data_IF_596008851129
#
_entry.id   IF_596008851129
#
_cell.length_a   1.000
_cell.length_b   1.000
_cell.length_c   1.000
_cell.angle_alpha   90.00
_cell.angle_beta   90.00
_cell.angle_gamma   90.00
#
_symmetry.space_group_name_H-M   'P 1'
#
loop_
_entity.id
_entity.type
_entity.pdbx_description
1 polymer ?
#
# COMPACT_ATOMS: atom_id res chain seq x y z
N UNK A 1 26.38 -40.39 -16.92
CA UNK A 1 26.21 -39.31 -17.58
C UNK A 1 25.60 -38.83 -15.78
N UNK A 2 26.38 -38.69 -14.67
CA UNK A 2 25.77 -37.86 -13.42
C UNK A 2 25.48 -36.92 -12.96
N UNK A 3 24.29 -36.50 -12.62
CA UNK A 3 23.38 -35.40 -12.85
C UNK A 3 24.15 -34.94 -11.84
N UNK A 4 25.04 -33.63 -11.77
CA UNK A 4 25.24 -32.78 -10.62
C UNK A 4 24.02 -32.26 -10.23
N UNK A 5 23.31 -32.52 -9.32
CA UNK A 5 22.59 -31.75 -8.19
C UNK A 5 23.74 -31.24 -7.95
N UNK A 6 23.88 -29.66 -7.91
CA UNK A 6 24.30 -28.85 -7.37
C UNK A 6 23.47 -28.31 -6.04
N UNK A 7 23.79 -28.53 -5.04
CA UNK A 7 23.30 -28.34 -3.43
C UNK A 7 23.08 -26.97 -3.91
N UNK A 8 22.45 -26.29 -3.62
CA UNK A 8 21.94 -24.62 -3.29
C UNK A 8 22.72 -24.80 -1.64
N UNK A 9 23.16 -24.19 -1.26
CA UNK A 9 24.57 -23.96 -0.34
C UNK A 9 23.54 -23.78 1.10
N UNK A 10 23.26 -24.69 2.02
CA UNK A 10 23.54 -24.49 3.29
C UNK A 10 21.70 -24.41 3.70
N UNK A 11 21.31 -24.77 3.45
CA UNK A 11 19.20 -24.77 3.76
C UNK A 11 18.86 -26.17 4.30
N UNK A 12 18.80 -26.75 5.46
CA UNK A 12 17.90 -27.97 5.35
C UNK A 12 16.33 -27.77 5.59
N UNK A 13 15.56 -29.02 4.66
CA UNK A 13 14.33 -29.32 4.08
C UNK A 13 13.35 -28.54 5.06
N UNK A 14 13.37 -28.47 6.91
CA UNK A 14 12.96 -27.98 7.03
C UNK A 14 13.05 -25.95 7.34
N UNK A 15 14.22 -25.76 6.98
CA UNK A 15 14.09 -24.01 6.51
C UNK A 15 13.51 -24.06 5.20
N UNK A 16 13.68 -24.98 4.29
CA UNK A 16 13.07 -24.41 3.18
C UNK A 16 11.57 -24.36 3.04
N UNK A 17 10.99 -25.44 4.28
CA UNK A 17 9.69 -25.33 4.48
C UNK A 17 8.93 -23.89 5.28
N UNK A 18 9.74 -23.88 5.97
CA UNK A 18 9.64 -22.26 6.83
C UNK A 18 9.58 -21.30 6.05
N UNK A 19 10.55 -21.00 4.92
CA UNK A 19 10.57 -19.71 3.95
C UNK A 19 9.26 -20.18 3.33
N UNK A 20 8.77 -21.15 2.74
CA UNK A 20 7.61 -21.09 1.91
C UNK A 20 6.32 -20.93 2.39
N UNK A 21 6.42 -21.45 4.00
CA UNK A 21 4.88 -20.98 4.74
C UNK A 21 5.34 -19.82 4.91
N UNK A 22 6.38 -18.64 5.25
CA UNK A 22 6.80 -17.43 5.62
C UNK A 22 5.77 -16.35 4.31
N UNK A 23 6.68 -16.76 3.13
CA UNK A 23 6.02 -16.56 2.12
C UNK A 23 4.78 -16.37 1.73
N UNK A 24 4.39 -18.05 1.87
CA UNK A 24 2.60 -18.04 1.40
C UNK A 24 1.86 -17.30 2.67
N UNK A 25 2.28 -16.81 3.46
CA UNK A 25 1.91 -16.08 4.85
C UNK A 25 1.37 -14.66 4.10
N UNK A 26 2.89 -14.04 3.77
CA UNK A 26 3.00 -12.67 3.33
C UNK A 26 2.46 -12.71 2.39
N UNK A 27 2.26 -13.30 1.05
CA UNK A 27 1.74 -13.16 0.07
C UNK A 27 0.38 -13.00 0.14
N UNK A 28 -0.54 -14.04 0.69
CA UNK A 28 -1.53 -13.80 1.75
C UNK A 28 -2.20 -12.47 2.26
N UNK A 29 -1.02 -11.62 2.89
CA UNK A 29 -1.73 -10.60 3.27
C UNK A 29 -1.10 -9.39 2.46
N UNK A 30 -0.60 -9.92 1.65
CA UNK A 30 -0.38 -8.04 0.92
C UNK A 30 -1.49 -8.35 -0.33
N UNK A 31 -2.26 -9.57 -0.95
CA UNK A 31 -3.40 -9.75 -1.85
C UNK A 31 -4.77 -9.35 -0.77
N UNK A 32 -4.83 -9.65 0.06
CA UNK A 32 -6.03 -9.02 1.00
C UNK A 32 -6.05 -7.78 0.93
N UNK A 33 -5.18 -7.26 1.67
CA UNK A 33 -4.65 -5.56 1.17
C UNK A 33 -4.91 -5.02 -0.07
N UNK A 34 -4.56 -5.52 -1.00
CA UNK A 34 -5.15 -5.70 -2.45
C UNK A 34 -6.48 -5.63 -2.61
N UNK A 35 -7.15 -6.58 -2.48
CA UNK A 35 -8.73 -6.93 -2.41
C UNK A 35 -9.09 -5.66 -1.96
N UNK A 36 -8.70 -4.89 -0.71
CA UNK A 36 -9.38 -4.43 0.26
C UNK A 36 -9.33 -2.66 -0.29
N UNK A 37 -7.81 -2.46 -0.85
CA UNK A 37 -7.72 -1.73 -1.41
C UNK A 37 -8.48 -1.45 -2.97
N UNK A 38 -9.00 -2.25 -3.22
CA UNK A 38 -9.63 -2.66 -4.85
C UNK A 38 -11.41 -1.81 -4.22
N UNK A 39 -11.68 -2.83 -3.28
CA UNK A 39 -13.13 -1.96 -2.59
C UNK A 39 -13.26 -0.33 -2.71
N UNK A 40 -11.92 0.06 -1.98
CA UNK A 40 -11.69 1.50 -1.64
C UNK A 40 -11.89 1.81 -3.09
N UNK A 41 -10.83 1.47 -3.85
CA UNK A 41 -11.10 2.27 -4.99
C UNK A 41 -12.36 2.59 -5.75
N UNK A 42 -13.20 1.51 -5.60
CA UNK A 42 -14.97 1.35 -6.03
C UNK A 42 -15.38 2.82 -4.91
N UNK A 43 -15.35 2.72 -4.41
CA UNK A 43 -15.63 3.47 -3.26
C UNK A 43 -15.56 5.11 -3.61
N UNK A 44 -14.11 5.13 -3.72
CA UNK A 44 -13.77 6.75 -4.14
C UNK A 44 -13.92 7.04 -5.41
N UNK A 45 -14.26 6.08 -6.60
CA UNK A 45 -14.43 6.02 -7.86
C UNK A 45 -16.61 6.74 -7.89
N UNK A 46 -17.11 5.85 -6.99
CA UNK A 46 -18.60 6.15 -7.05
C UNK A 46 -18.92 7.36 -6.36
N UNK A 47 -17.69 8.06 -4.86
CA UNK A 47 -17.73 9.39 -4.54
C UNK A 47 -17.07 10.15 -5.54
N UNK A 48 -16.26 10.08 -6.06
CA UNK A 48 -15.80 11.54 -7.42
C UNK A 48 -17.01 11.54 -8.37
N UNK A 49 -17.56 10.48 -9.01
CA UNK A 49 -18.65 10.28 -9.88
C UNK A 49 -20.08 11.14 -9.11
N UNK A 50 -20.26 11.03 -8.04
CA UNK A 50 -21.31 11.49 -7.32
C UNK A 50 -21.25 13.02 -6.86
N UNK A 51 -19.76 13.93 -6.73
CA UNK A 51 -19.47 15.05 -6.66
C UNK A 51 -19.26 15.74 -8.00
N UNK A 52 -19.02 14.86 -9.44
CA UNK A 52 -18.88 15.38 -10.44
C UNK A 52 -20.10 15.80 -11.13
N UNK A 53 -21.36 14.84 -10.62
CA UNK A 53 -22.68 14.71 -11.23
C UNK A 53 -23.53 16.17 -10.53
N UNK A 54 -22.92 16.40 -9.59
CA UNK A 54 -23.70 17.79 -8.96
C UNK A 54 -24.02 18.92 -9.76
N UNK A 55 -25.65 19.24 -10.11
CA UNK A 55 -25.59 20.02 -11.16
C UNK A 55 -25.73 21.56 -10.87
N UNK A 56 -24.93 21.73 -9.45
CA UNK A 56 -25.74 23.13 -8.37
C UNK A 56 -24.62 24.08 -8.60
N UNK A 57 -23.72 24.94 -9.54
CA UNK A 57 -22.37 25.45 -8.93
C UNK A 57 -21.96 26.87 -8.04
N UNK A 58 -23.78 26.93 -6.96
CA UNK A 58 -23.50 28.03 -6.28
C UNK A 58 -22.61 28.45 -5.14
N UNK A 59 -21.56 27.14 -4.87
CA UNK A 59 -20.31 27.54 -3.90
C UNK A 59 -19.00 26.82 -4.60
N UNK A 60 -18.87 27.49 -5.72
CA UNK A 60 -18.02 26.87 -6.31
C UNK A 60 -16.17 26.47 -5.40
N UNK A 61 -16.08 27.26 -4.72
CA UNK A 61 -14.60 27.02 -4.03
C UNK A 61 -14.57 25.76 -3.51
N UNK A 62 -15.68 24.84 -2.83
CA UNK A 62 -15.57 23.61 -2.16
C UNK A 62 -15.62 22.34 -2.96
N UNK A 63 -15.99 21.95 -3.99
CA UNK A 63 -16.08 20.82 -4.27
C UNK A 63 -14.72 20.37 -4.77
N UNK A 64 -13.91 21.68 -5.39
CA UNK A 64 -12.83 20.70 -6.18
C UNK A 64 -11.60 20.67 -5.00
N UNK A 65 -11.57 21.16 -3.75
CA UNK A 65 -10.82 21.06 -2.28
C UNK A 65 -10.81 19.47 -1.83
N UNK A 66 -12.31 19.16 -1.75
CA UNK A 66 -12.31 17.74 -1.41
C UNK A 66 -11.99 16.90 -2.53
N UNK A 67 -12.11 17.00 -3.82
CA UNK A 67 -11.72 16.44 -4.59
C UNK A 67 -10.32 16.05 -5.00
N UNK A 68 -9.41 16.89 -4.58
CA UNK A 68 -7.87 17.14 -4.50
C UNK A 68 -7.87 16.39 -3.34
N UNK A 69 -8.33 16.16 -2.20
CA UNK A 69 -7.72 15.33 -0.79
C UNK A 69 -8.31 14.01 -1.01
N UNK A 70 -9.72 13.77 -1.61
CA UNK A 70 -10.00 12.67 -2.10
C UNK A 70 -8.66 11.65 -2.97
N UNK A 71 -8.62 12.44 -4.23
CA UNK A 71 -7.24 12.14 -4.89
C UNK A 71 -6.13 11.86 -3.95
N UNK A 72 -5.66 12.40 -3.25
CA UNK A 72 -4.39 12.84 -2.74
C UNK A 72 -4.00 11.41 -1.78
N UNK A 73 -5.56 10.92 -0.59
CA UNK A 73 -5.67 9.92 0.49
C UNK A 73 -5.50 8.63 -0.10
N UNK A 74 -6.35 8.49 -2.05
CA UNK A 74 -6.48 7.56 -2.77
C UNK A 74 -4.67 7.48 -3.38
N UNK A 75 -3.78 7.86 -3.80
CA UNK A 75 -2.77 8.00 -4.01
C UNK A 75 -1.69 7.59 -3.03
N UNK A 76 -1.88 7.98 -1.60
CA UNK A 76 -1.01 7.72 -0.87
C UNK A 76 -1.77 6.13 -0.34
N UNK A 77 -2.73 5.83 0.32
CA UNK A 77 -2.96 4.13 -0.49
C UNK A 77 -2.47 3.35 -1.69
N UNK A 78 -2.44 3.76 -2.53
CA UNK A 78 -1.55 3.15 -3.87
C UNK A 78 -0.13 3.12 -3.30
N UNK A 79 0.66 4.03 -2.74
CA UNK A 79 1.98 3.70 -2.13
C UNK A 79 2.03 2.89 -1.84
N UNK A 80 1.30 3.09 -0.30
CA UNK A 80 1.40 2.08 0.67
C UNK A 80 1.57 0.74 0.20
N UNK A 81 0.40 0.35 -0.94
CA UNK A 81 0.12 -0.82 -1.32
C UNK A 81 1.52 -1.45 -2.03
N UNK A 82 1.94 -0.58 -3.11
CA UNK A 82 2.82 -0.39 -4.09
C UNK A 82 4.42 -1.29 -2.98
N UNK A 83 4.44 -0.19 -1.73
CA UNK A 83 5.72 -0.55 -0.94
C UNK A 83 5.34 -2.00 -0.51
N UNK A 84 4.67 -2.17 0.36
CA UNK A 84 3.98 -3.61 0.15
C UNK A 84 4.36 -4.77 -0.79
N UNK A 85 3.98 -4.53 -1.66
CA UNK A 85 4.24 -5.37 -2.71
C UNK A 85 5.49 -5.42 -3.45
N UNK A 86 6.38 -4.13 -3.68
CA UNK A 86 7.62 -4.52 -3.70
C UNK A 86 8.82 -5.09 -2.54
N UNK A 87 8.48 -4.82 -1.13
CA UNK A 87 8.66 -6.06 -0.31
C UNK A 87 8.94 -7.16 -0.47
N UNK A 88 7.88 -7.51 -0.94
CA UNK A 88 7.33 -8.93 -1.31
C UNK A 88 7.96 -9.75 -2.28
N UNK A 89 8.19 -8.79 -3.37
CA UNK A 89 9.17 -9.21 -4.58
C UNK A 89 10.48 -9.88 -4.04
N UNK A 90 10.77 -8.49 -3.62
CA UNK A 90 12.51 -8.22 -3.18
C UNK A 90 12.46 -9.28 -2.31
N UNK A 91 12.30 -9.91 -1.27
CA UNK A 91 11.89 -10.88 -0.48
C UNK A 91 11.63 -12.15 -1.57
N UNK A 92 10.80 -12.56 -2.59
CA UNK A 92 10.94 -13.75 -3.09
C UNK A 92 12.32 -13.76 -3.64
N UNK A 93 12.53 -13.01 -4.79
CA UNK A 93 13.47 -12.62 -5.57
C UNK A 93 14.68 -12.72 -4.32
N UNK A 94 14.88 -12.52 -3.33
CA UNK A 94 16.13 -12.74 -2.21
C UNK A 94 16.31 -13.90 -1.62
N UNK A 95 15.01 -14.53 -1.32
CA UNK A 95 14.67 -15.93 -1.01
C UNK A 95 15.57 -17.31 -1.52
N UNK A 96 16.68 -16.79 -3.05
CA UNK A 96 17.65 -18.22 -3.24
C UNK A 96 18.63 -17.21 -3.09
N UNK A 97 18.94 -15.93 -2.82
CA UNK A 97 20.55 -15.49 -3.17
C UNK A 97 21.12 -14.84 -1.83
N UNK A 98 20.38 -15.85 -0.59
CA UNK A 98 21.22 -15.57 0.62
C UNK A 98 23.21 -15.45 0.76
N UNK A 99 23.85 -15.79 -0.22
CA UNK A 99 24.83 -15.99 -0.18
C UNK A 99 25.18 -14.89 -0.82
N UNK A 100 25.07 -13.79 -1.13
CA UNK A 100 25.16 -12.40 -1.81
C UNK A 100 24.77 -10.92 -1.38
N UNK A 101 25.27 -10.31 -0.32
CA UNK A 101 24.94 -9.18 0.31
C UNK A 101 23.47 -8.70 0.54
N UNK A 102 23.31 -9.18 1.73
CA UNK A 102 22.17 -8.31 2.68
C UNK A 102 22.64 -6.85 2.70
N UNK A 103 22.39 -6.22 2.16
CA UNK A 103 22.85 -4.58 2.34
C UNK A 103 21.43 -3.82 1.52
N UNK A 104 20.24 -4.32 1.86
CA UNK A 104 18.68 -3.57 1.81
C UNK A 104 18.21 -3.18 3.53
N UNK A 105 18.24 -2.28 4.06
CA UNK A 105 18.15 -2.02 5.41
C UNK A 105 16.31 -1.84 4.94
N UNK A 106 16.07 -2.41 5.78
CA UNK A 106 14.12 -2.02 5.88
C UNK A 106 13.49 -0.75 6.77
N UNK A 107 14.09 -0.10 6.47
CA UNK A 107 14.78 1.36 7.69
C UNK A 107 13.77 2.10 6.53
N UNK A 108 14.02 2.28 5.35
CA UNK A 108 13.46 3.17 4.48
C UNK A 108 12.02 2.71 3.95
N UNK A 109 11.38 1.68 4.28
CA UNK A 109 10.06 0.73 3.55
C UNK A 109 8.97 1.25 4.58
N UNK A 110 9.67 0.69 6.33
CA UNK A 110 8.66 1.10 7.49
C UNK A 110 8.83 2.73 7.57
N UNK A 111 9.33 3.75 7.31
CA UNK A 111 9.51 5.15 7.39
C UNK A 111 8.36 5.71 6.08
N UNK A 112 8.56 4.99 4.55
CA UNK A 112 7.52 5.56 4.32
C UNK A 112 6.47 5.23 4.53
N UNK A 113 6.12 3.91 4.67
CA UNK A 113 4.75 3.44 5.36
C UNK A 113 4.42 4.56 6.58
N UNK A 114 5.26 4.75 7.66
CA UNK A 114 5.33 5.75 8.44
C UNK A 114 4.62 7.04 8.05
N UNK A 115 5.68 7.97 7.18
CA UNK A 115 4.85 8.85 6.53
C UNK A 115 3.51 8.94 6.06
N UNK A 116 3.31 8.04 5.12
CA UNK A 116 2.46 7.84 4.49
C UNK A 116 0.65 7.75 5.48
N UNK A 117 1.10 6.83 6.46
CA UNK A 117 -0.05 7.01 7.56
C UNK A 117 -0.47 7.90 8.35
N UNK A 118 0.73 8.74 8.49
CA UNK A 118 0.74 10.18 9.26
C UNK A 118 -0.07 11.31 8.00
N UNK A 119 0.57 11.52 6.98
CA UNK A 119 -0.03 12.34 6.18
C UNK A 119 -1.78 11.91 6.21
N UNK A 120 -1.81 10.56 5.76
CA UNK A 120 -3.33 10.35 5.70
C UNK A 120 -4.16 10.97 6.70
N UNK A 121 -3.53 10.75 7.97
CA UNK A 121 -4.43 11.25 9.26
C UNK A 121 -4.65 12.63 9.42
N UNK A 122 -3.36 13.68 9.00
CA UNK A 122 -3.68 14.55 8.71
C UNK A 122 -4.53 15.43 7.97
N UNK A 123 -4.37 14.75 6.95
CA UNK A 123 -5.47 14.69 5.24
C UNK A 123 -7.00 15.07 5.89
N UNK A 124 -7.50 13.63 6.71
CA UNK A 124 -8.57 13.41 6.82
C UNK A 124 -9.47 13.89 8.27
N UNK A 125 -8.45 14.41 9.64
CA UNK A 125 -8.51 15.35 10.33
C UNK A 125 -9.03 17.24 9.80
N UNK A 126 -8.31 17.24 8.88
CA UNK A 126 -8.12 18.86 7.99
C UNK A 126 -9.58 18.52 7.06
N UNK A 127 -9.97 17.55 6.99
CA UNK A 127 -10.89 17.65 6.19
C UNK A 127 -12.60 17.58 7.00
N UNK A 128 -12.10 16.64 8.14
CA UNK A 128 -13.33 16.79 9.05
C UNK A 128 -13.38 18.37 9.32
N UNK A 129 -12.01 18.97 9.98
CA UNK A 129 -12.41 20.57 10.85
C UNK A 129 -12.66 21.39 9.79
N UNK A 130 -12.58 21.45 8.37
CA UNK A 130 -12.81 22.20 7.55
C UNK A 130 -14.33 21.68 6.88
N UNK A 131 -15.11 20.55 7.36
CA UNK A 131 -16.71 20.58 7.22
C UNK A 131 -17.10 21.11 8.60
N UNK A 132 -16.92 20.57 9.55
CA UNK A 132 -17.36 21.67 10.91
C UNK A 132 -17.20 22.89 11.00
N UNK A 133 -16.29 23.92 10.43
CA UNK A 133 -16.32 25.08 10.15
C UNK A 133 -17.35 25.61 9.26
N UNK A 134 -16.99 24.85 7.86
CA UNK A 134 -18.76 25.17 6.92
C UNK A 134 -20.16 25.04 7.40
N UNK A 135 -20.20 24.49 8.69
CA UNK A 135 -21.40 24.10 8.79
C UNK A 135 -21.69 25.50 10.44
N UNK A 136 -20.97 26.04 10.87
CA UNK A 136 -21.16 26.95 11.52
C UNK A 136 -21.41 28.12 10.98
N UNK A 137 -20.60 28.43 10.27
CA UNK A 137 -21.04 30.33 9.06
C UNK A 137 -22.18 29.79 8.38
#
# INVERSE_FOLDING_TARGET
MTARTHPTPGLTDSQIKDIFVDLDMQFNRVMFTALLYGIYTGVVTVTLWAIASRNNPQNSKSPRFLVIIILLLYLLGAFGLYNEWAGELLFCISAPCLAVEFSFSPIPVELAMGITAILSVVLADTTLAWNLMSVFV
#
